data_IF_197697647072
#
_entry.id   IF_197697647072
#
_cell.length_a   1.000
_cell.length_b   1.000
_cell.length_c   1.000
_cell.angle_alpha   90.00
_cell.angle_beta   90.00
_cell.angle_gamma   90.00
#
_symmetry.space_group_name_H-M   'P 1'
#
loop_
_entity.id
_entity.type
_entity.pdbx_description
1 polymer ?
#
# COMPACT_ATOMS: atom_id res chain seq x y z
N UNK A 1 0.73 -11.22 4.57
CA UNK A 1 1.33 -10.27 5.78
C UNK A 1 2.38 -9.06 4.01
N UNK A 2 2.15 -8.17 4.31
CA UNK A 2 2.24 -7.13 2.93
C UNK A 2 4.15 -6.50 3.62
N UNK A 3 4.91 -6.81 2.71
CA UNK A 3 6.63 -6.62 3.21
C UNK A 3 6.33 -5.41 3.20
N UNK A 4 6.20 -4.28 2.76
CA UNK A 4 6.21 -2.98 2.75
C UNK A 4 5.45 -1.81 3.65
N UNK A 5 4.17 -2.59 3.85
CA UNK A 5 3.27 -2.33 5.56
C UNK A 5 4.40 -2.85 6.51
N UNK A 6 4.71 -3.77 6.80
CA UNK A 6 5.49 -3.82 7.98
C UNK A 6 7.13 -2.90 7.72
N UNK A 7 7.25 -2.55 6.60
CA UNK A 7 8.64 -2.10 7.57
C UNK A 7 7.87 -0.60 7.59
N UNK A 8 6.85 0.00 6.48
CA UNK A 8 6.04 1.09 7.43
C UNK A 8 6.34 1.60 8.68
N UNK A 9 5.41 0.38 9.34
CA UNK A 9 4.59 0.67 10.74
C UNK A 9 6.34 0.26 11.73
N UNK A 10 6.79 -0.22 11.33
CA UNK A 10 8.18 -0.51 12.38
C UNK A 10 9.60 0.48 11.63
N UNK A 11 9.12 1.48 10.71
CA UNK A 11 10.24 2.59 10.75
C UNK A 11 10.70 3.58 11.92
N UNK A 12 10.13 3.67 12.57
CA UNK A 12 10.63 4.31 13.84
C UNK A 12 11.40 3.55 14.53
N UNK A 13 11.31 2.57 15.14
CA UNK A 13 11.95 1.17 15.46
C UNK A 13 13.13 0.91 15.37
N UNK A 14 13.15 0.54 13.61
CA UNK A 14 14.41 0.39 12.64
C UNK A 14 14.41 1.05 11.53
N UNK A 15 15.82 1.06 10.93
CA UNK A 15 15.63 1.36 9.86
C UNK A 15 14.74 0.92 8.67
N UNK A 16 14.93 1.79 7.78
CA UNK A 16 13.85 1.14 6.32
C UNK A 16 15.32 0.73 5.43
N UNK A 17 16.64 0.59 5.79
CA UNK A 17 17.76 0.27 5.41
C UNK A 17 18.50 -1.14 5.65
N UNK A 18 17.87 -1.34 7.05
CA UNK A 18 18.06 -2.32 7.92
C UNK A 18 17.07 -3.38 7.00
N UNK A 19 15.71 -2.65 7.23
CA UNK A 19 14.24 -3.71 7.00
C UNK A 19 14.36 -4.27 5.29
N UNK A 20 14.44 -3.45 5.05
CA UNK A 20 14.91 -3.71 3.45
C UNK A 20 16.01 -5.26 2.93
N UNK A 21 17.21 -4.43 3.16
CA UNK A 21 17.67 -5.74 3.65
C UNK A 21 17.21 -7.13 3.94
N UNK A 22 16.79 -6.80 5.19
CA UNK A 22 16.46 -8.42 5.86
C UNK A 22 15.22 -8.98 5.06
N UNK A 23 14.40 -8.52 4.74
CA UNK A 23 12.97 -8.76 3.74
C UNK A 23 13.62 -8.85 2.65
N UNK A 24 14.70 -8.81 1.61
CA UNK A 24 15.05 -9.17 0.84
C UNK A 24 13.68 -8.16 -0.29
N UNK A 25 14.15 -6.94 0.20
CA UNK A 25 13.44 -6.09 -0.83
C UNK A 25 14.11 -5.17 -1.33
N UNK A 26 14.28 -4.22 -2.27
CA UNK A 26 14.38 -3.26 -2.73
C UNK A 26 14.08 -1.96 -2.39
N UNK A 27 15.19 -0.95 -1.75
CA UNK A 27 14.72 0.31 -1.12
C UNK A 27 13.95 1.27 -2.21
N UNK A 28 13.95 1.03 -3.37
CA UNK A 28 13.35 1.70 -4.54
C UNK A 28 12.13 1.82 -4.47
N UNK A 29 11.86 0.49 -4.62
CA UNK A 29 10.44 0.06 -4.37
C UNK A 29 9.50 -0.34 -3.11
N UNK A 30 10.11 0.24 -1.80
CA UNK A 30 9.62 0.70 -0.84
C UNK A 30 9.25 1.89 -1.06
N UNK A 31 9.82 3.17 -1.05
CA UNK A 31 9.80 4.05 -1.84
C UNK A 31 8.81 4.37 -2.82
N UNK A 32 8.20 3.79 -4.34
CA UNK A 32 7.83 3.38 -5.06
C UNK A 32 6.08 3.40 -4.55
N UNK A 33 6.20 1.96 -3.50
CA UNK A 33 4.84 1.91 -2.94
C UNK A 33 4.15 2.66 -2.18
N UNK A 34 5.19 3.46 -0.92
CA UNK A 34 5.31 4.78 0.05
C UNK A 34 4.46 5.82 -0.93
N UNK A 35 5.01 6.06 -1.29
CA UNK A 35 4.24 7.41 -2.63
C UNK A 35 3.33 7.22 -3.41
N UNK A 36 3.10 5.52 -3.93
CA UNK A 36 1.50 5.12 -4.35
C UNK A 36 0.68 5.38 -3.58
N UNK A 37 0.67 4.87 -2.03
CA UNK A 37 -0.20 4.06 -1.37
C UNK A 37 -1.46 5.12 -0.98
N UNK A 38 -1.12 6.68 -0.73
CA UNK A 38 -2.32 7.65 -1.11
C UNK A 38 -3.68 7.19 -2.26
N UNK A 39 -2.38 7.27 -3.79
CA UNK A 39 -3.05 7.24 -4.33
C UNK A 39 -3.92 5.64 -4.60
N UNK A 40 -3.67 4.73 -4.29
CA UNK A 40 -4.03 3.60 -4.31
C UNK A 40 -5.35 3.39 -3.39
N UNK A 41 -5.43 4.53 -1.79
CA UNK A 41 -6.52 4.24 -1.47
C UNK A 41 -7.68 4.85 -2.09
N UNK A 42 -7.38 6.08 -2.71
CA UNK A 42 -7.83 7.10 -3.26
C UNK A 42 -9.15 6.02 -3.99
N UNK A 43 -8.49 5.26 -4.95
CA UNK A 43 -8.85 4.70 -5.78
C UNK A 43 -9.77 3.16 -5.12
N UNK A 44 -9.32 3.08 -4.19
CA UNK A 44 -10.21 2.12 -3.61
C UNK A 44 -11.51 2.52 -3.07
N UNK A 45 -11.72 4.08 -2.70
CA UNK A 45 -12.58 4.26 -2.54
C UNK A 45 -13.98 4.71 -3.78
N UNK A 46 -13.09 5.01 -5.04
CA UNK A 46 -13.48 5.46 -5.93
C UNK A 46 -14.28 4.11 -6.55
N UNK A 47 -13.17 3.13 -6.45
CA UNK A 47 -13.69 1.80 -7.58
C UNK A 47 -15.05 1.28 -5.81
N UNK A 48 -15.47 1.42 -5.24
CA UNK A 48 -16.20 1.33 -4.00
C UNK A 48 -17.68 2.10 -4.60
N UNK A 49 -17.83 3.58 -4.62
CA UNK A 49 -18.71 4.09 -5.09
C UNK A 49 -19.12 3.47 -6.70
N UNK A 50 -18.00 3.26 -7.72
CA UNK A 50 -18.78 2.24 -8.18
C UNK A 50 -19.19 0.96 -8.22
N UNK A 51 -18.58 0.63 -7.60
CA UNK A 51 -18.86 -0.42 -7.26
C UNK A 51 -21.09 -0.64 -6.66
N UNK A 52 -20.74 0.15 -6.03
CA UNK A 52 -22.70 0.20 -5.08
C UNK A 52 -23.33 0.67 -6.23
N UNK A 53 -22.76 1.45 -7.16
CA UNK A 53 -23.90 1.76 -8.32
C UNK A 53 -24.36 0.45 -9.24
N UNK A 54 -23.29 0.36 -9.60
CA UNK A 54 -23.63 -1.01 -10.17
C UNK A 54 -24.11 -2.22 -9.95
N UNK A 55 -24.65 -2.48 -8.51
CA UNK A 55 -24.69 -3.56 -7.58
C UNK A 55 -26.30 -2.94 -7.71
N UNK A 56 -26.84 -1.88 -7.53
CA UNK A 56 -27.94 -0.90 -7.73
C UNK A 56 -29.12 -0.85 -8.63
N UNK A 57 -28.31 -1.34 -10.13
CA UNK A 57 -28.72 -1.04 -11.09
C UNK A 57 -28.36 -2.29 -12.00
N UNK A 58 -28.44 -3.44 -11.51
CA UNK A 58 -28.74 -4.87 -11.95
C UNK A 58 -29.86 -5.11 -11.37
N UNK A 59 -31.33 -5.60 -11.74
CA UNK A 59 -32.21 -6.47 -11.32
C UNK A 59 -32.46 -7.20 -10.18
#
# INVERSE_FOLDING_TARGET
MIRFKFIRDHRTEYSVKRMCHVLKVRRSSYYKWKNTQAARRQKVLDDAVVGARIRTSVP
#
